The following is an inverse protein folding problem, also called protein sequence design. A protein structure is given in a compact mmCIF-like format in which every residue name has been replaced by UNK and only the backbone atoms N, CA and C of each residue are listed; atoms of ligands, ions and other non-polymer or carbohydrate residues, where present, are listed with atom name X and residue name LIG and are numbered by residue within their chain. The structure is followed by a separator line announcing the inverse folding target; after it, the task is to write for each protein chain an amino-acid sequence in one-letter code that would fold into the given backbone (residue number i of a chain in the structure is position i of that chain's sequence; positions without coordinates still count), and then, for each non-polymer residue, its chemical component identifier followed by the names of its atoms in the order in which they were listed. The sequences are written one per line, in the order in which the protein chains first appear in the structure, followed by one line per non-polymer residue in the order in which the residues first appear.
data_IF_035246328834
#
_entry.id   IF_035246328834
#
_cell.length_a   1.000
_cell.length_b   1.000
_cell.length_c   1.000
_cell.angle_alpha   90.00
_cell.angle_beta   90.00
_cell.angle_gamma   90.00
#
_symmetry.space_group_name_H-M   'P 1'
#
loop_
_entity.id
_entity.type
_entity.pdbx_description
1 polymer ?
#
# COMPACT_ATOMS: atom_id res chain seq x y z
N UNK A 1 -5.68 -4.89 27.49
CA UNK A 1 -6.04 -6.53 26.89
C UNK A 1 -5.35 -7.03 25.88
N UNK A 2 -5.74 -8.19 26.32
CA UNK A 2 -4.66 -9.17 25.46
C UNK A 2 -5.38 -9.24 24.18
N UNK A 3 -6.47 -9.09 23.44
CA UNK A 3 -6.42 -9.10 22.57
C UNK A 3 -6.37 -7.54 21.72
N UNK A 4 -5.52 -6.58 22.51
CA UNK A 4 -5.08 -5.62 21.83
C UNK A 4 -4.14 -5.51 21.82
N UNK A 5 -3.21 -5.96 22.71
CA UNK A 5 -2.23 -6.27 22.84
C UNK A 5 -1.21 -6.96 21.36
N UNK A 6 -2.17 -8.36 21.37
CA UNK A 6 -1.84 -9.14 20.25
C UNK A 6 -2.19 -8.89 18.92
N UNK A 7 -3.27 -7.47 18.84
CA UNK A 7 -3.51 -6.88 17.52
C UNK A 7 -2.32 -5.88 17.47
N UNK A 8 -2.02 -5.17 17.75
CA UNK A 8 -1.23 -4.05 17.73
C UNK A 8 0.20 -4.78 17.82
N UNK A 9 0.86 -5.92 17.81
CA UNK A 9 1.79 -6.80 17.84
C UNK A 9 1.57 -7.25 16.04
N UNK A 10 0.74 -8.00 15.74
CA UNK A 10 0.05 -8.30 14.14
C UNK A 10 0.91 -7.38 13.55
N UNK A 11 -0.30 -6.12 14.01
CA UNK A 11 0.13 -4.92 12.80
C UNK A 11 1.83 -4.82 13.28
N UNK A 12 2.42 -4.37 14.06
CA UNK A 12 4.01 -4.34 14.04
C UNK A 12 4.51 -5.28 12.69
N UNK A 13 4.33 -6.39 13.08
CA UNK A 13 4.70 -7.42 12.19
C UNK A 13 4.37 -7.22 10.94
N UNK A 14 2.91 -6.73 10.92
CA UNK A 14 2.77 -6.65 8.73
C UNK A 14 3.06 -5.51 8.75
N UNK A 15 3.60 -4.33 9.11
CA UNK A 15 4.62 -3.48 8.77
C UNK A 15 5.75 -3.64 8.35
N UNK A 16 6.56 -4.88 9.20
CA UNK A 16 7.40 -5.38 9.20
C UNK A 16 7.82 -5.70 7.39
N UNK A 17 6.86 -6.82 7.22
CA UNK A 17 7.04 -7.70 6.03
C UNK A 17 6.27 -6.43 4.84
N UNK A 18 5.40 -5.36 4.78
CA UNK A 18 4.88 -4.86 3.77
C UNK A 18 6.23 -3.86 3.66
N UNK A 19 6.84 -3.22 4.62
CA UNK A 19 8.59 -2.68 4.37
C UNK A 19 9.45 -3.23 4.12
N UNK A 20 9.45 -4.86 3.78
CA UNK A 20 10.41 -5.79 3.71
C UNK A 20 9.69 -5.80 1.92
N UNK A 21 9.00 -5.86 1.56
CA UNK A 21 8.44 -6.55 -0.09
C UNK A 21 8.67 -4.67 -0.70
N UNK A 22 8.17 -3.70 0.41
CA UNK A 22 8.73 -2.49 -0.94
C UNK A 22 9.94 -2.37 -1.43
N UNK A 23 11.15 -2.71 -0.20
CA UNK A 23 12.23 -2.49 -0.57
C UNK A 23 12.93 -3.42 -0.93
N UNK A 24 12.21 -4.86 -1.70
CA UNK A 24 12.68 -5.45 -2.50
C UNK A 24 12.28 -5.27 -3.86
N UNK A 25 11.44 -4.40 -4.23
CA UNK A 25 10.83 -3.49 -5.58
C UNK A 25 11.73 -2.29 -5.78
N UNK A 26 11.98 -1.55 -4.81
CA UNK A 26 13.20 -0.45 -5.32
C UNK A 26 14.04 -0.71 -5.87
N UNK A 27 15.08 -1.86 -5.54
CA UNK A 27 16.11 -1.75 -6.71
C UNK A 27 15.56 -2.32 -8.04
N UNK A 28 14.64 -3.00 -8.09
CA UNK A 28 14.47 -3.34 -9.56
C UNK A 28 13.89 -2.44 -10.29
N UNK A 29 12.99 -1.04 -9.66
CA UNK A 29 12.13 -0.45 -10.75
C UNK A 29 13.08 0.71 -11.07
N UNK A 30 11.92 1.15 -11.88
CA UNK A 30 12.41 2.77 -12.34
C UNK A 30 11.66 3.95 -11.80
N UNK A 31 10.49 3.39 -11.19
CA UNK A 31 9.50 4.44 -10.20
C UNK A 31 8.38 3.21 -9.93
N UNK A 32 8.06 3.93 -8.55
CA UNK A 32 6.81 2.98 -7.98
C UNK A 32 5.87 3.77 -6.90
N UNK A 33 4.84 3.46 -6.62
CA UNK A 33 3.80 4.00 -6.31
C UNK A 33 2.95 3.05 -5.36
N UNK A 34 2.63 3.30 -3.85
CA UNK A 34 1.87 2.71 -2.98
C UNK A 34 0.70 2.94 -3.20
N UNK A 35 -0.06 2.35 -2.82
CA UNK A 35 -1.36 2.53 -2.79
C UNK A 35 -2.90 1.79 -2.55
N UNK A 36 -3.77 2.01 -1.91
CA UNK A 36 -4.63 0.98 -1.01
C UNK A 36 -5.91 0.81 -2.10
N UNK A 37 -7.01 0.05 -1.91
CA UNK A 37 -8.27 -0.38 -2.94
C UNK A 37 -9.16 -1.18 -1.62
N UNK A 38 -10.16 -1.02 -1.99
CA UNK A 38 -10.95 -1.99 -1.60
C UNK A 38 -12.16 -2.89 -2.39
N UNK A 39 -11.06 -3.13 -3.56
CA UNK A 39 -11.21 -3.85 -4.67
C UNK A 39 -10.29 -5.16 -4.96
N UNK A 40 -10.53 -5.91 -5.56
CA UNK A 40 -9.59 -7.08 -6.12
C UNK A 40 -8.47 -6.20 -6.98
N UNK A 41 -7.39 -6.86 -6.40
CA UNK A 41 -6.11 -6.16 -7.32
C UNK A 41 -6.41 -6.11 -9.16
N UNK A 42 -6.77 -7.01 -9.11
CA UNK A 42 -6.80 -7.14 -10.78
C UNK A 42 -7.50 -6.07 -10.85
N UNK A 43 -8.77 -5.61 -10.81
CA UNK A 43 -9.33 -4.80 -10.96
C UNK A 43 -8.41 -2.73 -11.46
N UNK A 44 -7.66 -2.59 -10.34
CA UNK A 44 -7.10 -2.01 -10.18
C UNK A 44 -5.50 -1.78 -11.35
N UNK A 45 -5.51 -2.87 -11.51
CA UNK A 45 -4.33 -3.26 -12.51
C UNK A 45 -4.96 -3.40 -13.35
N UNK A 46 -6.12 -3.22 -14.05
CA UNK A 46 -6.32 -3.24 -15.19
C UNK A 46 -7.11 -1.65 -15.47
N UNK A 47 -7.18 -0.82 -14.61
CA UNK A 47 -7.39 0.58 -14.64
C UNK A 47 -6.13 1.33 -15.50
N UNK A 48 -6.78 2.06 -16.55
CA UNK A 48 -6.00 2.70 -17.30
C UNK A 48 -4.62 3.89 -16.93
N UNK A 49 -5.44 4.24 -15.82
CA UNK A 49 -4.16 5.07 -15.31
C UNK A 49 -2.89 3.87 -14.32
N UNK A 50 -3.14 3.14 -14.41
CA UNK A 50 -2.12 2.06 -13.93
C UNK A 50 -1.94 0.73 -14.69
N UNK A 51 -2.43 0.68 -15.56
CA UNK A 51 -2.00 -0.12 -17.01
C UNK A 51 -0.86 0.36 -17.81
N UNK A 52 -1.15 1.61 -18.41
CA UNK A 52 -0.56 2.79 -18.95
C UNK A 52 0.66 3.10 -18.24
N UNK A 53 1.18 3.47 -17.09
CA UNK A 53 2.44 3.49 -16.35
C UNK A 53 3.25 2.54 -15.76
N UNK A 54 2.71 1.36 -15.10
CA UNK A 54 3.13 0.66 -14.28
C UNK A 54 2.55 -1.04 -14.68
N UNK A 55 3.95 -1.51 -14.59
CA UNK A 55 3.97 -2.88 -15.67
C UNK A 55 3.23 -3.78 -14.49
N UNK A 56 3.56 -3.84 -12.73
CA UNK A 56 3.54 -4.35 -12.32
C UNK A 56 2.89 -4.39 -11.02
N UNK A 57 2.06 -5.05 -10.21
CA UNK A 57 1.56 -4.88 -8.84
C UNK A 57 1.82 -6.16 -7.87
N UNK A 58 1.91 -5.50 -6.37
CA UNK A 58 2.87 -6.47 -6.03
C UNK A 58 1.46 -6.07 -4.83
N UNK A 59 0.90 -6.78 -4.20
CA UNK A 59 0.07 -7.02 -2.76
C UNK A 59 1.00 -6.63 -1.26
N UNK A 60 1.03 -5.85 -0.47
CA UNK A 60 2.03 -6.28 0.56
C UNK A 60 1.25 -6.21 1.95
N UNK A 61 -0.26 -5.58 1.91
CA UNK A 61 -0.86 -6.37 2.98
C UNK A 61 -2.49 -6.14 2.79
N UNK A 62 -3.28 -6.91 3.71
CA UNK A 62 -4.61 -7.48 3.35
C UNK A 62 -5.22 -7.21 4.54
N UNK A 63 -6.44 -6.77 4.64
CA UNK A 63 -7.05 -6.59 5.94
C UNK A 63 -8.62 -6.39 5.99
N UNK A 64 -9.57 -6.48 6.76
CA UNK A 64 -11.01 -6.49 7.08
C UNK A 64 -10.89 -4.56 7.35
N UNK A 65 -10.07 -4.45 7.77
CA UNK A 65 -10.20 -3.10 8.46
C UNK A 65 -10.45 -2.04 7.48
N UNK A 66 -10.73 -1.04 6.81
CA UNK A 66 -10.45 0.57 6.20
C UNK A 66 -9.12 1.42 6.95
N UNK A 67 -9.43 0.97 8.43
CA UNK A 67 -8.64 2.10 9.18
C UNK A 67 -7.53 1.60 8.67
N UNK A 68 -6.94 0.06 9.48
CA UNK A 68 -6.10 -0.83 9.14
C UNK A 68 -4.94 -0.42 7.60
N UNK A 69 -6.12 -0.61 6.81
CA UNK A 69 -5.30 -0.22 5.34
C UNK A 69 -5.29 1.41 4.94
N UNK A 70 -5.89 1.71 5.38
CA UNK A 70 -5.19 3.54 5.60
C UNK A 70 -3.79 3.50 6.70
N UNK A 71 -3.84 3.17 7.48
CA UNK A 71 -2.34 3.32 8.31
C UNK A 71 -1.52 2.71 7.80
N UNK A 72 -1.83 1.75 6.91
CA UNK A 72 -0.39 0.61 6.57
C UNK A 72 -0.19 1.38 5.49
N UNK A 73 -0.92 2.45 4.28
CA UNK A 73 -0.56 2.78 3.23
C UNK A 73 -0.05 4.35 3.85
N UNK A 74 -0.11 5.20 4.85
CA UNK A 74 0.73 6.02 5.24
C UNK A 74 1.95 6.25 5.80
N UNK A 75 1.72 4.69 6.68
CA UNK A 75 2.88 4.17 7.11
C UNK A 75 4.18 4.20 6.76
N UNK A 76 3.83 3.26 4.68
CA UNK A 76 4.71 2.63 3.83
C UNK A 76 4.94 4.24 3.06
N UNK A 77 4.36 5.06 3.18
CA UNK A 77 4.79 6.41 2.36
C UNK A 77 5.71 7.12 2.95
N UNK A 78 5.28 7.59 4.27
CA UNK A 78 6.47 7.64 4.98
C UNK A 78 7.88 7.41 4.96
N UNK A 79 7.65 6.08 5.02
CA UNK A 79 9.21 5.17 4.76
C UNK A 79 10.05 5.21 3.56
N UNK A 80 9.10 5.63 2.45
CA UNK A 80 9.74 5.63 1.15
C UNK A 80 9.25 6.73 0.24
N UNK A 81 9.06 8.03 0.95
CA UNK A 81 8.34 9.07 0.09
C UNK A 81 9.52 9.98 -0.58
N UNK A 82 10.84 9.64 0.71
CA UNK A 82 11.96 10.55 0.39
C UNK A 82 12.65 10.75 -0.78
N UNK A 83 12.44 8.85 -1.23
CA UNK A 83 12.98 8.27 -2.81
C UNK A 83 12.70 8.87 -3.92
N UNK A 84 13.66 9.34 -4.63
CA UNK A 84 12.91 9.92 -6.23
C UNK A 84 12.40 8.97 -6.68
N UNK A 85 12.21 7.56 -6.34
CA UNK A 85 11.40 7.02 -7.45
C UNK A 85 10.23 6.77 -6.72
N UNK A 86 9.94 7.07 -5.71
CA UNK A 86 8.39 7.10 -5.12
C UNK A 86 8.01 8.34 -5.75
N UNK A 87 6.64 8.07 -6.39
CA UNK A 87 5.46 8.89 -6.98
C UNK A 87 4.51 9.50 -5.73
N UNK A 88 4.17 8.85 -4.91
CA UNK A 88 3.22 9.38 -4.24
C UNK A 88 3.84 10.86 -3.34
N UNK A 89 4.96 11.00 -3.55
CA UNK A 89 5.27 12.45 -2.57
C UNK A 89 4.87 13.42 -4.06
N UNK A 90 5.01 13.30 -5.11
CA UNK A 90 4.86 14.09 -6.07
C UNK A 90 3.04 14.23 -6.53
N UNK A 91 2.31 13.14 -6.11
CA UNK A 91 1.04 13.25 -6.42
C UNK A 91 0.25 14.04 -4.74
N UNK A 92 1.21 14.26 -3.54
CA UNK A 92 0.66 14.65 -2.50
C UNK A 92 -0.04 13.51 -1.96
N UNK A 93 0.09 12.03 -2.09
CA UNK A 93 -0.98 11.52 -1.88
C UNK A 93 -0.74 10.81 -0.01
N UNK A 94 -0.77 11.90 0.51
CA UNK A 94 -0.56 11.74 2.32
C UNK A 94 -2.43 11.75 3.23
N UNK A 95 -3.29 11.97 2.40
CA UNK A 95 -4.57 11.76 2.70
C UNK A 95 -4.98 10.10 3.16
N UNK A 96 -5.29 10.72 4.37
CA UNK A 96 -5.92 8.91 5.04
C UNK A 96 -7.65 8.92 4.63
N UNK A 97 -7.95 9.97 3.80
CA UNK A 97 -9.25 9.93 3.66
C UNK A 97 -9.70 8.21 2.93
N UNK A 98 -10.95 7.86 3.29
CA UNK A 98 -11.18 6.43 2.37
C UNK A 98 -11.96 6.75 1.38
N UNK A 99 -11.92 6.69 0.03
CA UNK A 99 -12.44 6.72 -1.06
C UNK A 99 -12.34 5.15 -1.36
N UNK A 100 -12.21 3.97 -0.45
CA UNK A 100 -12.01 2.81 -0.25
C UNK A 100 -14.12 2.32 -0.59
N UNK A 101 -13.96 1.22 -1.46
CA UNK A 101 -15.28 0.78 -1.89
C UNK A 101 -15.79 -0.17 -0.31
N UNK A 102 -17.04 0.03 0.33
CA UNK A 102 -16.98 -1.44 1.83
C UNK A 102 -17.40 -2.33 1.29
N UNK A 103 -16.13 -3.10 0.42
CA UNK A 103 -16.23 -4.62 0.46
C UNK A 103 -15.92 -5.44 1.63
N UNK A 104 -15.81 -5.21 2.75
CA UNK A 104 -14.93 -5.85 3.88
C UNK A 104 -13.63 -6.48 3.40
N UNK A 105 -12.90 -6.28 2.74
CA UNK A 105 -11.31 -7.08 2.36
C UNK A 105 -10.72 -5.29 1.50
N UNK A 106 -9.63 -5.50 2.24
CA UNK A 106 -8.93 -4.11 1.55
C UNK A 106 -7.73 -4.18 1.41
N UNK A 107 -6.68 -4.21 0.02
CA UNK A 107 -5.75 -4.16 -0.03
C UNK A 107 -4.74 -2.96 0.26
N UNK A 108 -3.42 -2.75 0.48
CA UNK A 108 -2.59 -2.04 0.00
C UNK A 108 -1.26 -2.49 -0.87
N UNK A 109 -0.83 -1.70 -1.57
CA UNK A 109 -0.49 -2.40 -2.61
C UNK A 109 0.99 -1.71 -3.10
N UNK A 110 1.77 -2.13 -3.99
CA UNK A 110 2.71 -1.40 -4.38
C UNK A 110 3.02 -1.65 -5.90
N UNK A 111 2.59 -0.68 -6.72
CA UNK A 111 2.78 -0.60 -8.41
C UNK A 111 4.20 -0.23 -8.98
N UNK A 112 4.55 -0.73 -9.67
CA UNK A 112 5.83 -0.73 -10.10
C UNK A 112 6.54 -0.59 -11.65
N UNK A 113 7.24 0.56 -12.27
CA UNK A 113 7.32 -0.21 -13.63
C UNK A 113 9.08 -0.42 -13.18
#
# INVERSE_FOLDING_TARGET
MANDILNNWLFDNAKTIAKNIVACVVPQCKNFKIGKTGEALENRRNQPDYCSVYDNIDEVYQTSSKDEASKMEAYLIDEFEYLDKCQNKKDGDHSINDDMADSGTYHVYVVWK
#
